data_IF_867883270237
#
_entry.id   IF_867883270237
#
_cell.length_a   1.000
_cell.length_b   1.000
_cell.length_c   1.000
_cell.angle_alpha   90.00
_cell.angle_beta   90.00
_cell.angle_gamma   90.00
#
_symmetry.space_group_name_H-M   'P 1'
#
loop_
_entity.id
_entity.type
_entity.pdbx_description
1 polymer ?
#
# COMPACT_ATOMS: atom_id res chain seq x y z
N UNK A 1 30.30 13.44 11.38
CA UNK A 1 29.71 12.43 10.82
C UNK A 1 29.00 13.01 10.42
N UNK A 2 28.79 12.98 8.59
CA UNK A 2 27.86 13.48 8.20
C UNK A 2 26.86 12.24 7.93
N UNK A 3 25.75 11.83 8.56
CA UNK A 3 24.78 10.81 8.20
C UNK A 3 24.24 10.86 6.45
N UNK A 4 24.44 9.97 5.88
CA UNK A 4 24.85 10.12 4.35
C UNK A 4 22.67 9.89 4.74
N UNK A 5 22.16 10.79 4.07
CA UNK A 5 20.53 10.49 3.52
C UNK A 5 20.56 9.30 2.60
N UNK A 6 19.91 8.16 3.64
CA UNK A 6 19.66 6.83 3.28
C UNK A 6 18.55 7.23 1.94
N UNK A 7 19.02 7.48 1.02
CA UNK A 7 18.16 7.77 -0.06
C UNK A 7 17.97 6.43 -0.33
N UNK A 8 16.91 5.62 -0.52
CA UNK A 8 16.13 4.43 -0.53
C UNK A 8 15.75 5.42 -1.86
N UNK A 9 16.64 5.34 -3.04
CA UNK A 9 16.22 6.15 -4.20
C UNK A 9 15.31 4.97 -5.21
N UNK A 10 14.09 5.74 -5.45
CA UNK A 10 12.88 5.33 -6.15
C UNK A 10 13.51 4.33 -7.45
N UNK A 11 14.11 3.18 -7.30
CA UNK A 11 14.74 2.58 -8.47
C UNK A 11 13.72 2.28 -9.49
N UNK A 12 13.89 3.03 -10.34
CA UNK A 12 12.92 3.05 -11.68
C UNK A 12 13.38 2.44 -12.23
N UNK A 13 14.67 1.92 -12.22
CA UNK A 13 15.02 0.74 -13.29
C UNK A 13 14.45 -0.95 -13.11
N UNK A 14 13.39 -1.03 -11.87
CA UNK A 14 12.68 -1.68 -11.61
C UNK A 14 11.48 -1.94 -12.22
N UNK A 15 11.43 -1.05 -13.04
CA UNK A 15 9.63 -1.07 -14.13
C UNK A 15 10.43 -1.40 -15.25
N UNK A 16 11.92 -1.49 -16.36
CA UNK A 16 12.59 -1.91 -17.08
C UNK A 16 12.36 -3.48 -17.20
N UNK A 17 12.18 -3.84 -15.77
CA UNK A 17 12.59 -5.59 -15.40
C UNK A 17 11.01 -6.10 -15.09
N UNK A 18 9.72 -5.28 -15.25
CA UNK A 18 8.31 -5.79 -15.53
C UNK A 18 8.20 -7.07 -16.18
N UNK A 19 7.98 -8.47 -16.14
CA UNK A 19 7.49 -8.87 -16.72
C UNK A 19 6.11 -9.17 -17.00
N UNK A 20 5.44 -10.10 -17.67
CA UNK A 20 3.52 -9.53 -17.47
C UNK A 20 3.35 -10.50 -16.46
N UNK A 21 4.26 -11.62 -15.64
CA UNK A 21 3.65 -12.06 -14.56
C UNK A 21 3.87 -11.38 -13.64
N UNK A 22 4.86 -10.37 -13.63
CA UNK A 22 5.23 -9.68 -12.32
C UNK A 22 3.99 -8.37 -12.47
N UNK A 23 3.59 -7.48 -13.46
CA UNK A 23 2.36 -6.98 -13.76
C UNK A 23 1.29 -7.25 -13.34
N UNK A 24 0.74 -8.80 -13.06
CA UNK A 24 -0.29 -9.40 -12.75
C UNK A 24 -0.38 -9.35 -11.21
N UNK A 25 1.17 -9.88 -11.02
CA UNK A 25 1.43 -9.68 -9.50
C UNK A 25 1.12 -8.21 -8.57
N UNK A 26 1.04 -7.28 -9.40
CA UNK A 26 1.44 -6.30 -8.97
C UNK A 26 -0.42 -5.68 -8.60
N UNK A 27 -1.06 -5.80 -10.35
CA UNK A 27 -2.45 -5.49 -10.47
C UNK A 27 -3.22 -6.11 -8.92
N UNK A 28 -2.85 -8.21 -8.51
CA UNK A 28 -3.71 -8.46 -7.98
C UNK A 28 -3.42 -8.01 -6.36
N UNK A 29 -1.92 -7.50 -6.07
CA UNK A 29 -1.56 -7.32 -4.55
C UNK A 29 -2.28 -5.58 -4.99
N UNK A 30 -2.22 -4.79 -5.34
CA UNK A 30 -2.91 -3.60 -5.52
C UNK A 30 -4.41 -3.90 -5.03
N UNK A 31 -5.33 -4.30 -5.58
CA UNK A 31 -6.64 -4.79 -5.73
C UNK A 31 -6.72 -6.05 -4.28
N UNK A 32 -6.09 -6.58 -4.00
CA UNK A 32 -6.14 -6.93 -2.36
C UNK A 32 -5.72 -6.12 -1.20
N UNK A 33 -4.99 -5.16 -1.58
CA UNK A 33 -4.65 -3.68 -0.56
C UNK A 33 -5.64 -2.87 -0.59
N UNK A 34 -6.33 -1.99 -1.92
CA UNK A 34 -7.71 -1.68 -1.94
C UNK A 34 -8.58 -2.79 -0.85
N UNK A 35 -8.76 -3.64 -1.10
CA UNK A 35 -10.42 -4.25 -0.40
C UNK A 35 -9.93 -4.51 1.39
N UNK A 36 -8.62 -5.53 1.14
CA UNK A 36 -8.40 -5.15 3.07
C UNK A 36 -8.24 -3.69 3.30
N UNK A 37 -8.02 -2.31 2.66
CA UNK A 37 -8.09 -1.54 3.39
C UNK A 37 -9.19 -0.76 3.43
N UNK A 38 -10.10 -0.96 2.33
CA UNK A 38 -11.67 -0.57 2.87
C UNK A 38 -12.45 -1.67 3.92
N UNK A 39 -11.49 -3.03 3.77
CA UNK A 39 -12.60 -3.54 5.05
C UNK A 39 -12.29 -3.32 6.45
N UNK A 40 -10.63 -2.95 7.00
CA UNK A 40 -10.31 -2.20 8.05
C UNK A 40 -10.91 -1.26 8.42
N UNK A 41 -10.92 -0.18 7.34
CA UNK A 41 -11.36 0.88 7.47
C UNK A 41 -12.85 1.28 8.04
N UNK A 42 -13.85 -0.14 7.03
CA UNK A 42 -15.36 0.62 7.36
C UNK A 42 -15.85 0.16 8.62
N UNK A 43 -14.69 -0.95 9.65
CA UNK A 43 -15.26 -1.04 10.98
C UNK A 43 -15.99 -2.36 10.74
N UNK A 44 -15.98 -2.63 9.36
CA UNK A 44 -16.69 -4.29 9.69
C UNK A 44 -15.69 -5.14 9.45
N UNK A 45 -14.48 -5.01 9.58
CA UNK A 45 -13.07 -5.75 9.03
C UNK A 45 -12.88 -6.81 10.51
N UNK A 46 -12.71 -8.46 9.39
CA UNK A 46 -12.09 -9.23 10.61
C UNK A 46 -10.30 -8.97 10.89
N UNK A 47 -9.87 -8.99 11.91
CA UNK A 47 -8.25 -8.75 12.44
C UNK A 47 -7.67 -9.45 11.48
N UNK A 48 -8.32 -10.46 11.16
CA UNK A 48 -7.15 -11.23 10.30
C UNK A 48 -6.96 -10.67 8.58
N UNK A 49 -7.56 -9.81 8.40
CA UNK A 49 -7.28 -8.94 6.92
C UNK A 49 -6.02 -8.42 7.69
N UNK A 50 -5.41 -7.73 8.27
CA UNK A 50 -4.59 -7.45 8.39
C UNK A 50 -3.34 -8.20 8.13
N UNK A 51 -3.04 -9.54 7.92
CA UNK A 51 -2.05 -10.25 7.62
C UNK A 51 -2.16 -9.96 6.25
N UNK A 52 -3.02 -10.00 5.33
CA UNK A 52 -3.67 -10.15 4.43
C UNK A 52 -2.43 -8.66 3.60
N UNK A 53 -3.14 -7.60 3.97
CA UNK A 53 -2.88 -6.22 4.19
C UNK A 53 -1.38 -5.71 3.90
N UNK A 54 -0.21 -6.33 5.06
CA UNK A 54 0.78 -6.31 5.40
C UNK A 54 1.33 -7.05 4.25
N UNK A 55 1.08 -8.34 3.94
CA UNK A 55 1.62 -8.83 2.60
C UNK A 55 1.31 -8.16 1.23
N UNK A 56 0.18 -7.77 0.72
CA UNK A 56 0.31 -6.96 -0.27
C UNK A 56 1.02 -5.84 -0.29
N UNK A 57 0.69 -4.61 0.75
CA UNK A 57 2.27 -3.59 1.23
C UNK A 57 2.99 -4.22 0.64
N UNK A 58 3.88 -5.79 1.19
CA UNK A 58 5.25 -5.81 0.96
C UNK A 58 5.49 -5.90 -0.49
N UNK A 59 4.71 -6.94 -1.19
CA UNK A 59 4.51 -7.20 -2.80
C UNK A 59 4.69 -5.88 -3.29
N UNK A 60 3.96 -4.99 -3.25
CA UNK A 60 4.12 -3.61 -3.78
C UNK A 60 5.40 -2.55 -3.56
N UNK A 61 5.87 -2.89 -2.39
CA UNK A 61 6.90 -2.07 -2.05
C UNK A 61 8.33 -2.82 -2.80
N UNK A 62 8.29 -4.17 -3.00
CA UNK A 62 9.14 -5.19 -3.82
C UNK A 62 9.29 -4.19 -4.99
N UNK A 63 8.54 -3.57 -5.60
CA UNK A 63 8.22 -3.16 -6.95
C UNK A 63 8.65 -1.37 -7.05
N UNK A 64 8.76 -0.91 -5.54
CA UNK A 64 9.06 0.40 -5.62
C UNK A 64 7.92 1.49 -5.87
N UNK A 65 6.49 0.87 -4.91
CA UNK A 65 5.35 1.29 -5.22
C UNK A 65 4.73 1.90 -3.96
N UNK A 66 5.54 2.35 -3.00
CA UNK A 66 5.47 2.54 -1.65
C UNK A 66 4.81 3.88 -1.81
N UNK A 67 4.87 4.86 -3.01
CA UNK A 67 4.29 6.13 -2.60
C UNK A 67 3.06 5.68 -3.43
N UNK A 68 2.44 4.65 -4.41
CA UNK A 68 1.29 4.65 -4.24
C UNK A 68 0.58 4.17 -3.17
N UNK A 69 1.03 3.29 -2.69
CA UNK A 69 0.07 2.75 -1.48
C UNK A 69 0.01 3.93 -0.28
N UNK A 70 0.83 4.48 -0.16
CA UNK A 70 0.88 5.51 0.81
C UNK A 70 -0.33 6.98 0.55
N UNK A 71 -0.11 7.33 -0.67
CA UNK A 71 -1.24 8.25 -1.49
C UNK A 71 -2.58 7.48 -1.43
N UNK A 72 -3.17 6.17 -1.47
CA UNK A 72 -4.03 5.50 -1.75
C UNK A 72 -4.72 5.42 0.02
N UNK A 73 -3.95 5.15 0.66
CA UNK A 73 -4.12 5.10 2.04
C UNK A 73 -4.26 6.40 3.10
N UNK A 74 -3.48 7.47 2.06
CA UNK A 74 -4.18 8.88 2.78
C UNK A 74 -5.48 9.14 2.19
N UNK A 75 -5.51 9.04 1.06
CA UNK A 75 -6.87 9.70 0.47
C UNK A 75 -8.06 8.69 0.80
N UNK A 76 -8.10 6.98 1.44
CA UNK A 76 -8.99 6.34 1.61
C UNK A 76 -9.25 6.75 3.03
N UNK A 77 -8.25 7.01 3.58
CA UNK A 77 -8.44 8.04 5.31
C UNK A 77 -9.62 9.36 5.38
N UNK A 78 -9.06 10.01 4.31
CA UNK A 78 -9.34 11.66 4.04
C UNK A 78 -10.61 11.25 3.30
N UNK A 79 -11.02 10.36 2.80
CA UNK A 79 -12.60 9.42 2.12
C UNK A 79 -13.24 9.23 3.26
N UNK A 80 -12.61 8.48 4.78
CA UNK A 80 -13.41 7.63 5.72
C UNK A 80 -13.84 9.25 6.50
N UNK A 81 -15.16 9.56 6.29
CA UNK A 81 -15.72 10.54 7.19
C UNK A 81 -15.13 10.23 8.83
N UNK A 82 -14.90 10.80 9.61
CA UNK A 82 -14.97 10.88 10.89
C UNK A 82 -16.22 10.84 11.72
N UNK A 83 -16.58 9.60 11.89
CA UNK A 83 -18.27 9.21 12.04
C UNK A 83 -17.42 8.95 13.72
N UNK A 84 -17.12 9.68 14.22
CA UNK A 84 -16.78 9.32 15.84
C UNK A 84 -15.09 11.12 15.93
N UNK A 85 -15.74 12.28 15.94
CA UNK A 85 -15.31 13.41 16.38
C UNK A 85 -16.67 14.19 16.75
N UNK A 86 -17.08 13.33 18.30
CA UNK A 86 -18.00 14.61 18.96
C UNK A 86 -16.75 15.14 20.15
N UNK A 87 -16.17 16.41 20.05
CA UNK A 87 -15.48 16.76 20.91
C UNK A 87 -16.19 17.42 22.40
#
# INVERSE_FOLDING_TARGET
MEEEPNTAFFNLGILDSLTQDSVHQIIDSYNGFCNTTQSLLSGAGDLSAGADFVSHIHALCKFGLESLVRDHFFRVLEATPHKNLNF
#
